data_IF_515270484390
#
_entry.id   IF_515270484390
#
_cell.length_a   1.000
_cell.length_b   1.000
_cell.length_c   1.000
_cell.angle_alpha   90.00
_cell.angle_beta   90.00
_cell.angle_gamma   90.00
#
_symmetry.space_group_name_H-M   'P 1'
#
loop_
_entity.id
_entity.type
_entity.pdbx_description
1 polymer ?
#
# COMPACT_ATOMS: atom_id res chain seq x y z
N UNK A 1 -26.48 0.88 -27.59
CA UNK A 1 -25.13 1.53 -28.13
C UNK A 1 -24.30 1.93 -27.02
N UNK A 2 -24.22 3.05 -26.42
CA UNK A 2 -23.44 3.39 -25.89
C UNK A 2 -23.07 2.84 -24.42
N UNK A 3 -23.65 1.90 -23.72
CA UNK A 3 -23.46 0.72 -22.99
C UNK A 3 -22.31 -0.31 -23.21
N UNK A 4 -22.29 -0.54 -24.62
CA UNK A 4 -21.26 -1.83 -25.40
C UNK A 4 -19.85 -0.68 -25.53
N UNK A 5 -20.37 0.52 -25.77
CA UNK A 5 -19.01 1.45 -26.17
C UNK A 5 -18.02 1.35 -24.98
N UNK A 6 -18.86 1.14 -23.40
CA UNK A 6 -18.70 1.71 -21.96
C UNK A 6 -17.82 0.08 -22.09
N UNK A 7 -18.73 -0.50 -22.37
CA UNK A 7 -18.38 -2.27 -21.80
C UNK A 7 -17.07 -2.85 -22.34
N UNK A 8 -17.11 -2.17 -24.07
CA UNK A 8 -15.63 -2.43 -24.73
C UNK A 8 -14.67 -1.83 -24.48
N UNK A 9 -14.83 -0.81 -24.24
CA UNK A 9 -13.80 0.35 -23.39
C UNK A 9 -13.63 0.16 -22.04
N UNK A 10 -14.19 -0.59 -21.26
CA UNK A 10 -13.45 -0.95 -20.16
C UNK A 10 -12.80 -1.88 -20.39
N UNK A 11 -13.33 -3.09 -20.94
CA UNK A 11 -12.46 -3.91 -21.55
C UNK A 11 -10.79 -3.93 -21.60
N UNK A 12 -11.29 -3.29 -23.11
CA UNK A 12 -9.49 -2.53 -23.63
C UNK A 12 -8.44 -1.85 -22.91
N UNK A 13 -9.19 -0.74 -21.70
CA UNK A 13 -8.57 -0.37 -20.89
C UNK A 13 -8.03 -0.91 -19.95
N UNK A 14 -8.42 -2.32 -20.05
CA UNK A 14 -7.95 -3.34 -18.58
C UNK A 14 -7.32 -3.89 -19.31
N UNK A 15 -7.42 -4.63 -20.55
CA UNK A 15 -6.54 -5.06 -20.97
C UNK A 15 -4.71 -4.17 -21.32
N UNK A 16 -5.01 -2.95 -22.12
CA UNK A 16 -3.89 -1.83 -21.98
C UNK A 16 -3.01 -1.83 -20.50
N UNK A 17 -4.08 -1.26 -19.68
CA UNK A 17 -3.30 -1.32 -18.26
C UNK A 17 -2.37 -2.13 -18.06
N UNK A 18 -3.33 -3.74 -17.86
CA UNK A 18 -2.44 -5.07 -17.93
C UNK A 18 -1.02 -5.01 -18.36
N UNK A 19 -1.55 -5.03 -19.69
CA UNK A 19 -0.04 -5.12 -20.73
C UNK A 19 1.18 -4.07 -20.56
N UNK A 20 0.31 -2.77 -20.27
CA UNK A 20 1.43 -1.86 -19.43
C UNK A 20 2.05 -2.29 -18.18
N UNK A 21 1.67 -2.73 -17.42
CA UNK A 21 1.83 -2.85 -15.72
C UNK A 21 2.94 -4.18 -16.04
N UNK A 22 2.94 -4.90 -16.97
CA UNK A 22 3.55 -6.43 -17.26
C UNK A 22 4.81 -5.74 -17.82
N UNK A 23 5.29 -5.44 -19.29
CA UNK A 23 5.63 -5.22 -19.79
C UNK A 23 7.01 -4.01 -19.98
N UNK A 24 6.11 -3.41 -18.69
CA UNK A 24 7.15 -1.84 -18.09
C UNK A 24 8.20 -2.02 -17.30
N UNK A 25 9.17 -2.25 -17.19
CA UNK A 25 9.87 -2.44 -15.74
C UNK A 25 10.25 -1.08 -14.77
N UNK A 26 10.09 0.47 -15.58
CA UNK A 26 10.28 1.66 -15.07
C UNK A 26 8.70 2.13 -14.62
N UNK A 27 8.80 3.18 -13.59
CA UNK A 27 7.85 4.21 -12.81
C UNK A 27 7.62 5.22 -13.93
N UNK A 28 5.99 5.40 -14.26
CA UNK A 28 5.99 6.52 -15.56
C UNK A 28 6.20 8.15 -14.85
N UNK A 29 5.68 7.64 -13.32
CA UNK A 29 5.59 8.90 -12.62
C UNK A 29 6.76 9.68 -12.01
N UNK A 30 7.55 8.50 -11.46
CA UNK A 30 8.95 9.56 -11.23
C UNK A 30 9.79 8.26 -11.39
N UNK A 31 11.05 9.22 -12.13
CA UNK A 31 11.79 8.15 -12.84
C UNK A 31 13.11 7.68 -12.30
N UNK A 32 13.19 8.32 -10.66
CA UNK A 32 14.11 7.86 -10.07
C UNK A 32 13.54 6.69 -9.17
N UNK A 33 12.42 6.14 -8.87
CA UNK A 33 11.94 5.02 -8.26
C UNK A 33 11.59 4.22 -9.22
N UNK A 34 11.52 2.60 -8.81
CA UNK A 34 11.35 1.70 -9.19
C UNK A 34 9.99 1.03 -8.50
N UNK A 35 8.96 0.29 -8.93
CA UNK A 35 7.85 -0.51 -8.32
C UNK A 35 8.23 -1.67 -8.28
N UNK A 36 7.83 -1.94 -7.35
CA UNK A 36 7.93 -4.02 -7.04
C UNK A 36 7.64 -4.52 -7.62
N UNK A 37 8.48 -4.93 -8.57
CA UNK A 37 8.16 -6.29 -9.71
C UNK A 37 7.05 -7.14 -9.59
N UNK A 38 6.96 -8.12 -7.98
CA UNK A 38 6.15 -8.77 -8.18
C UNK A 38 4.39 -8.06 -7.90
N UNK A 39 4.50 -6.94 -7.03
CA UNK A 39 3.26 -6.26 -7.25
C UNK A 39 2.97 -5.75 -8.70
N UNK A 40 4.08 -5.43 -9.23
CA UNK A 40 3.26 -5.19 -10.70
C UNK A 40 2.74 -6.09 -11.64
N UNK A 41 2.78 -7.31 -11.27
CA UNK A 41 3.04 -8.62 -12.40
C UNK A 41 1.91 -9.28 -11.23
N UNK A 42 1.63 -9.03 -10.07
CA UNK A 42 -0.05 -9.75 -9.51
C UNK A 42 -0.99 -8.20 -9.62
N UNK A 43 -0.32 -7.23 -10.40
CA UNK A 43 -1.82 -5.90 -10.17
C UNK A 43 -1.83 -6.13 -12.05
N UNK A 44 -1.07 -6.20 -13.24
CA UNK A 44 -1.47 -7.12 -14.19
C UNK A 44 -2.36 -8.13 -14.38
N UNK A 45 -1.97 -9.04 -13.26
CA UNK A 45 -3.10 -10.59 -13.46
C UNK A 45 -4.18 -10.20 -13.17
N UNK A 46 -4.73 -8.66 -11.95
CA UNK A 46 -6.03 -8.69 -11.60
C UNK A 46 -6.32 -7.82 -12.53
N UNK A 47 -6.02 -6.87 -13.71
CA UNK A 47 -6.68 -6.28 -14.72
C UNK A 47 -6.55 -7.49 -15.72
N UNK A 48 -6.26 -8.01 -15.98
CA UNK A 48 -6.60 -9.38 -16.84
C UNK A 48 -7.47 -10.10 -16.44
N UNK A 49 -7.96 -10.04 -15.14
CA UNK A 49 -8.93 -10.74 -14.35
C UNK A 49 -10.00 -10.27 -14.92
N UNK A 50 -10.29 -8.75 -15.09
CA UNK A 50 -11.25 -7.88 -15.18
C UNK A 50 -11.67 -7.82 -16.52
N UNK A 51 -10.63 -8.00 -17.54
CA UNK A 51 -10.72 -8.10 -19.12
C UNK A 51 -11.43 -9.68 -19.66
N UNK A 52 -10.98 -10.64 -18.92
CA UNK A 52 -11.56 -11.45 -18.69
C UNK A 52 -13.01 -11.92 -18.30
N UNK A 53 -13.43 -11.14 -17.10
CA UNK A 53 -14.60 -11.37 -16.80
C UNK A 53 -15.73 -11.01 -17.82
N UNK A 54 -15.25 -9.24 -17.90
CA UNK A 54 -16.26 -9.34 -19.29
C UNK A 54 -16.01 -10.07 -21.01
N UNK A 55 -14.93 -10.66 -21.10
CA UNK A 55 -14.79 -11.36 -21.98
C UNK A 55 -15.86 -12.68 -22.11
N UNK A 56 -15.87 -13.24 -21.00
CA UNK A 56 -16.77 -14.65 -20.46
C UNK A 56 -17.84 -14.24 -20.28
N UNK A 57 -18.56 -12.98 -19.79
CA UNK A 57 -20.15 -12.76 -19.40
C UNK A 57 -20.33 -12.20 -20.88
N UNK A 58 -19.45 -11.86 -21.78
CA UNK A 58 -20.05 -11.71 -23.11
C UNK A 58 -20.20 -12.92 -23.95
N UNK A 59 -19.25 -13.73 -23.89
CA UNK A 59 -19.26 -15.07 -24.40
C UNK A 59 -19.91 -16.14 -24.21
N UNK A 60 -20.60 -15.84 -22.68
CA UNK A 60 -21.58 -16.96 -22.13
C UNK A 60 -23.33 -16.57 -22.47
N UNK A 61 -23.05 -15.28 -22.71
CA UNK A 61 -24.45 -14.23 -23.16
C UNK A 61 -24.77 -14.60 -24.80
N UNK A 62 -23.71 -14.43 -25.39
CA UNK A 62 -23.89 -14.96 -27.05
C UNK A 62 -23.31 -16.71 -28.22
N UNK A 63 -22.44 -16.62 -27.69
CA UNK A 63 -21.91 -17.74 -28.09
C UNK A 63 -22.31 -19.53 -27.56
N UNK A 64 -22.58 -19.86 -26.27
CA UNK A 64 -22.35 -20.67 -26.14
C UNK A 64 -22.44 -21.89 -25.00
N UNK A 65 -21.74 -22.57 -25.00
CA UNK A 65 -22.19 -23.99 -24.02
C UNK A 65 -23.39 -24.69 -23.65
N UNK A 66 -23.93 -24.12 -23.55
CA UNK A 66 -25.61 -24.40 -22.81
C UNK A 66 -26.64 -23.89 -23.49
N UNK A 67 -28.01 -23.91 -23.50
CA UNK A 67 -29.05 -23.03 -23.45
C UNK A 67 -29.51 -22.83 -22.14
N UNK A 68 -29.26 -23.68 -21.48
CA UNK A 68 -28.97 -23.36 -19.88
C UNK A 68 -28.43 -22.12 -19.13
N UNK A 69 -29.86 -21.42 -18.94
CA UNK A 69 -29.64 -20.55 -18.22
C UNK A 69 -28.95 -20.44 -17.15
N UNK A 70 -28.94 -21.45 -16.05
CA UNK A 70 -28.33 -21.24 -14.70
C UNK A 70 -27.19 -22.18 -14.69
N UNK A 71 -27.19 -22.96 -15.78
CA UNK A 71 -25.16 -23.48 -15.52
C UNK A 71 -24.57 -22.14 -16.08
N UNK A 72 -24.86 -21.48 -16.90
CA UNK A 72 -24.45 -20.24 -17.62
C UNK A 72 -23.74 -18.84 -16.11
N UNK A 73 -24.70 -18.74 -15.29
CA UNK A 73 -25.15 -17.71 -14.39
C UNK A 73 -23.68 -18.52 -13.50
N UNK A 74 -24.19 -19.77 -12.79
CA UNK A 74 -23.12 -20.47 -12.06
C UNK A 74 -21.63 -20.32 -12.51
N UNK A 75 -21.42 -20.62 -13.59
CA UNK A 75 -20.25 -20.95 -14.15
C UNK A 75 -19.54 -19.33 -14.63
N UNK A 76 -20.13 -18.37 -15.02
CA UNK A 76 -19.77 -16.86 -14.71
C UNK A 76 -19.58 -16.29 -13.43
N UNK A 77 -20.29 -16.53 -12.18
CA UNK A 77 -20.68 -15.86 -11.12
C UNK A 77 -19.04 -16.70 -9.91
N UNK A 78 -19.13 -18.31 -10.49
CA UNK A 78 -18.12 -18.69 -9.94
C UNK A 78 -16.49 -18.51 -10.50
N UNK A 79 -16.03 -17.83 -11.96
CA UNK A 79 -15.07 -17.38 -12.54
C UNK A 79 -14.88 -16.53 -12.05
N UNK A 80 -15.46 -15.60 -12.15
CA UNK A 80 -15.47 -14.10 -11.35
C UNK A 80 -14.94 -14.11 -9.80
N UNK A 81 -15.80 -15.19 -9.25
CA UNK A 81 -15.21 -15.06 -7.66
C UNK A 81 -13.97 -15.82 -7.42
N UNK A 82 -13.68 -16.81 -8.07
CA UNK A 82 -12.50 -17.57 -8.26
C UNK A 82 -11.07 -16.62 -8.48
N UNK A 83 -11.57 -15.76 -10.06
CA UNK A 83 -10.32 -14.63 -10.13
C UNK A 83 -10.44 -13.59 -9.49
N UNK A 84 -11.38 -12.69 -10.01
CA UNK A 84 -11.33 -11.14 -9.07
C UNK A 84 -10.95 -11.10 -7.50
N UNK A 85 -11.75 -11.97 -7.06
CA UNK A 85 -11.48 -11.87 -5.53
C UNK A 85 -9.99 -12.03 -5.13
N UNK A 86 -9.42 -13.39 -5.25
CA UNK A 86 -8.40 -13.53 -4.93
C UNK A 86 -7.05 -12.79 -5.45
N UNK A 87 -7.37 -12.17 -6.56
CA UNK A 87 -5.98 -11.63 -7.26
C UNK A 87 -5.93 -10.26 -6.75
N UNK A 88 -7.13 -9.75 -6.36
CA UNK A 88 -7.13 -8.48 -5.67
C UNK A 88 -6.82 -8.77 -4.71
N UNK A 89 -7.00 -9.63 -3.04
CA UNK A 89 -6.34 -9.89 -2.33
C UNK A 89 -5.19 -9.83 -1.87
N UNK A 90 -4.72 -10.30 -3.03
CA UNK A 90 -3.25 -10.53 -3.46
C UNK A 90 -2.25 -9.35 -3.98
N UNK A 91 -3.00 -8.17 -4.58
CA UNK A 91 -2.68 -7.48 -5.28
C UNK A 91 -2.75 -6.53 -3.67
N UNK A 92 -3.43 -6.17 -2.86
CA UNK A 92 -3.82 -5.62 -1.63
C UNK A 92 -2.69 -5.94 -0.53
N UNK A 93 -2.59 -7.31 -0.49
CA UNK A 93 -1.12 -7.60 0.47
C UNK A 93 0.63 -7.27 -0.37
N UNK A 94 0.46 -7.40 -1.56
CA UNK A 94 1.62 -7.63 -1.87
C UNK A 94 2.17 -5.66 -1.71
N UNK A 95 0.97 -4.78 -1.71
CA UNK A 95 1.46 -3.58 -1.59
C UNK A 95 2.17 -3.51 -0.26
N UNK A 96 1.70 -4.19 0.96
CA UNK A 96 2.54 -4.13 2.58
C UNK A 96 3.88 -4.83 1.67
N UNK A 97 4.86 -4.15 1.97
CA UNK A 97 6.22 -4.59 2.15
C UNK A 97 6.97 -4.77 3.09
N UNK A 98 6.81 -4.67 4.45
CA UNK A 98 6.81 -4.74 5.89
C UNK A 98 7.41 -6.38 5.69
N UNK A 99 7.23 -7.81 5.00
CA UNK A 99 7.20 -8.74 5.40
C UNK A 99 6.82 -9.37 3.97
N UNK A 100 7.39 -11.03 3.87
CA UNK A 100 6.54 -12.13 3.12
C UNK A 100 4.84 -12.74 3.75
N UNK A 101 4.15 -12.59 2.69
CA UNK A 101 2.77 -12.95 3.68
C UNK A 101 2.90 -14.03 2.51
N UNK A 102 2.55 -15.41 2.92
CA UNK A 102 2.23 -16.78 2.10
C UNK A 102 1.01 -16.49 1.76
N UNK A 103 0.10 -16.23 -0.08
CA UNK A 103 -1.05 -16.74 -0.51
C UNK A 103 -1.99 -17.46 -0.53
N UNK A 104 -1.34 -18.99 -0.37
CA UNK A 104 -1.39 -20.23 0.03
C UNK A 104 -3.15 -20.03 0.42
N UNK A 105 -3.23 -19.55 1.74
CA UNK A 105 -4.58 -19.25 2.62
C UNK A 105 -5.80 -18.56 1.31
N UNK A 106 -5.49 -18.14 0.76
CA UNK A 106 -6.12 -16.88 0.14
C UNK A 106 -6.74 -18.52 -1.31
N UNK A 107 -5.87 -19.05 -2.11
CA UNK A 107 -6.33 -20.04 -2.57
C UNK A 107 -7.11 -21.45 -2.22
N UNK A 108 -6.61 -21.54 -0.43
CA UNK A 108 -7.86 -22.58 0.23
C UNK A 108 -8.76 -22.05 0.23
N UNK A 109 -9.32 -20.82 0.10
CA UNK A 109 -10.56 -19.94 0.44
C UNK A 109 -11.44 -19.92 -0.72
N UNK A 110 -10.96 -20.24 -1.48
CA UNK A 110 -11.37 -20.43 -3.33
C UNK A 110 -12.13 -22.14 -3.02
N UNK A 111 -11.51 -22.64 -2.56
CA UNK A 111 -12.29 -24.26 -2.70
C UNK A 111 -13.64 -24.55 -2.96
N UNK A 112 -14.14 -24.14 -1.81
CA UNK A 112 -16.02 -23.96 -1.60
C UNK A 112 -16.46 -23.31 -2.26
N UNK A 113 -16.12 -22.53 -3.03
CA UNK A 113 -16.60 -22.39 -4.58
C UNK A 113 -17.21 -23.10 -5.36
N UNK A 114 -16.17 -23.60 -5.88
CA UNK A 114 -15.41 -24.93 -7.01
C UNK A 114 -16.90 -25.79 -6.43
N UNK A 115 -16.43 -26.44 -4.80
CA UNK A 115 -17.81 -27.45 -4.56
C UNK A 115 -19.12 -27.31 -5.22
N UNK A 116 -19.19 -26.29 -4.84
CA UNK A 116 -20.86 -25.94 -4.38
C UNK A 116 -21.24 -25.45 -6.46
N UNK A 117 -20.27 -24.68 -6.61
CA UNK A 117 -20.41 -24.83 -8.05
C UNK A 117 -20.50 -25.96 -8.83
N UNK A 118 -19.68 -26.91 -8.67
CA UNK A 118 -19.87 -28.60 -9.45
C UNK A 118 -21.29 -29.49 -8.56
N UNK A 119 -21.88 -29.11 -7.16
CA UNK A 119 -22.75 -29.38 -6.64
C UNK A 119 -23.95 -28.80 -7.58
N UNK A 120 -24.03 -27.72 -7.71
CA UNK A 120 -25.07 -26.90 -7.96
C UNK A 120 -25.47 -27.19 -9.69
N UNK A 121 -24.29 -27.83 -10.48
CA UNK A 121 -24.41 -27.33 -11.19
C UNK A 121 -25.15 -29.44 -11.80
N UNK A 122 -24.64 -30.24 -10.88
CA UNK A 122 -25.08 -31.96 -10.83
C UNK A 122 -25.99 -31.91 -10.59
N UNK A 123 -26.55 -30.97 -9.43
CA UNK A 123 -27.99 -31.39 -8.80
C UNK A 123 -29.34 -30.60 -9.95
N UNK A 124 -28.42 -29.37 -10.49
CA UNK A 124 -29.63 -28.48 -11.51
C UNK A 124 -30.41 -27.65 -11.02
N UNK A 125 -29.64 -27.06 -9.89
CA UNK A 125 -30.84 -26.21 -8.26
C UNK A 125 -29.61 -25.70 -7.94
N UNK A 126 -29.89 -24.15 -7.74
CA UNK A 126 -29.27 -23.19 -7.14
C UNK A 126 -29.50 -23.31 -5.51
N UNK A 127 -29.81 -23.83 -5.10
CA UNK A 127 -29.57 -24.26 -3.94
C UNK A 127 -28.95 -23.59 -2.52
N UNK A 128 -28.17 -23.03 -2.87
CA UNK A 128 -26.74 -22.91 -2.32
C UNK A 128 -26.20 -21.43 -2.16
N UNK A 129 -27.28 -20.81 -3.21
CA UNK A 129 -27.05 -19.46 -3.13
C UNK A 129 -26.58 -18.17 -2.65
N UNK A 130 -27.48 -18.51 -0.98
CA UNK A 130 -27.31 -18.14 0.15
C UNK A 130 -26.02 -18.18 1.12
N UNK A 131 -26.01 -19.46 0.60
CA UNK A 131 -24.36 -20.04 1.32
C UNK A 131 -23.34 -19.32 0.46
N UNK A 132 -23.51 -19.09 -0.62
CA UNK A 132 -22.09 -18.15 -1.37
C UNK A 132 -21.97 -17.12 -1.17
N UNK A 133 -23.24 -16.69 -0.99
CA UNK A 133 -23.49 -15.03 -0.64
C UNK A 133 -22.68 -14.84 0.86
N UNK A 134 -23.85 -15.79 1.50
CA UNK A 134 -22.91 -15.84 3.18
C UNK A 134 -21.48 -15.95 3.37
N UNK A 135 -20.77 -16.75 2.56
CA UNK A 135 -19.63 -17.11 2.64
C UNK A 135 -18.74 -16.14 2.21
N UNK A 136 -19.36 -15.04 0.73
CA UNK A 136 -18.11 -14.46 0.55
C UNK A 136 -18.00 -13.33 1.08
N UNK A 137 -19.23 -13.07 2.04
CA UNK A 137 -19.58 -11.60 2.79
C UNK A 137 -18.53 -11.81 3.85
N UNK A 138 -18.97 -13.40 4.72
CA UNK A 138 -18.06 -13.67 5.76
C UNK A 138 -15.80 -13.12 5.23
N UNK A 139 -16.04 -14.11 4.39
CA UNK A 139 -14.50 -14.35 3.54
C UNK A 139 -13.87 -12.33 3.43
N UNK A 140 -14.92 -11.52 2.80
CA UNK A 140 -14.78 -10.23 2.88
C UNK A 140 -14.34 -9.89 4.13
N UNK A 141 -15.40 -10.03 5.00
CA UNK A 141 -15.22 -9.14 6.47
C UNK A 141 -13.86 -9.98 7.22
N UNK A 142 -13.73 -11.08 7.33
CA UNK A 142 -12.08 -11.84 7.59
C UNK A 142 -11.00 -10.88 6.91
N UNK A 143 -11.31 -10.66 5.65
CA UNK A 143 -9.55 -10.35 5.07
C UNK A 143 -9.80 -9.09 5.37
N UNK A 144 -11.14 -7.79 5.21
CA UNK A 144 -10.91 -6.28 5.63
C UNK A 144 -10.44 -6.24 7.27
N UNK A 145 -10.72 -7.25 8.12
CA UNK A 145 -10.14 -6.82 9.21
C UNK A 145 -8.85 -7.40 9.00
N UNK A 146 -8.25 -8.30 8.72
CA UNK A 146 -6.99 -8.59 9.04
C UNK A 146 -6.10 -7.85 7.55
N UNK A 147 -6.95 -6.62 6.68
CA UNK A 147 -6.09 -5.87 5.88
C UNK A 147 -5.78 -5.17 6.75
N UNK A 148 -6.78 -4.40 7.63
CA UNK A 148 -6.29 -2.91 8.14
C UNK A 148 -5.78 -3.14 9.46
N UNK A 149 -5.42 -4.42 10.34
CA UNK A 149 -5.06 -4.77 10.96
C UNK A 149 -3.53 -5.07 10.65
N UNK A 150 -3.23 -5.76 9.53
CA UNK A 150 -1.65 -5.38 8.60
C UNK A 150 -1.48 -3.98 8.40
N UNK A 151 -1.89 -3.57 7.51
CA UNK A 151 -1.95 -1.98 7.42
C UNK A 151 -1.37 -0.98 8.27
N UNK A 152 -2.66 -1.14 9.56
CA UNK A 152 -1.68 -0.59 11.15
C UNK A 152 -0.48 -0.82 11.32
N UNK A 153 -0.08 -2.52 11.56
CA UNK A 153 1.18 -2.98 11.83
C UNK A 153 2.55 -2.43 10.84
N UNK A 154 1.88 -2.01 9.21
CA UNK A 154 3.03 -1.59 8.30
C UNK A 154 3.04 -0.40 8.28
N UNK A 155 2.05 0.68 8.65
CA UNK A 155 2.10 1.88 9.00
C UNK A 155 3.13 2.02 10.43
N UNK A 156 3.43 1.62 11.45
CA UNK A 156 3.94 1.15 12.26
C UNK A 156 5.51 1.52 12.21
N UNK A 157 5.82 -0.27 11.33
CA UNK A 157 7.01 -0.17 11.05
C UNK A 157 7.52 0.57 9.74
N UNK A 158 7.03 1.51 8.87
CA UNK A 158 7.22 2.00 8.32
C UNK A 158 8.16 3.93 9.02
N UNK A 159 7.38 3.92 10.29
CA UNK A 159 7.39 5.04 10.99
C UNK A 159 8.81 4.72 11.97
N UNK A 160 8.95 2.85 12.41
CA UNK A 160 10.16 2.59 12.61
C UNK A 160 11.30 2.40 12.35
N UNK A 161 11.12 2.85 10.58
CA UNK A 161 12.19 2.37 10.17
C UNK A 161 12.94 3.33 8.88
N UNK A 162 11.90 4.20 8.53
CA UNK A 162 12.25 5.71 7.46
C UNK A 162 12.53 7.07 8.15
N UNK A 163 13.44 7.41 7.98
CA UNK A 163 12.77 9.28 7.80
C UNK A 163 11.75 9.60 7.29
N UNK A 164 11.71 9.59 5.75
CA UNK A 164 10.99 9.73 5.20
C UNK A 164 9.73 8.73 4.67
N UNK A 165 8.84 9.35 4.90
CA UNK A 165 7.20 8.52 4.46
C UNK A 165 6.70 8.44 2.78
N UNK A 166 7.05 9.51 2.29
CA UNK A 166 6.15 9.64 0.91
C UNK A 166 6.66 8.62 -0.29
N UNK A 167 5.53 8.44 -0.40
CA UNK A 167 5.47 7.52 -1.48
C UNK A 167 5.41 5.68 -0.85
N UNK A 168 5.38 5.58 0.64
CA UNK A 168 5.80 4.52 1.74
C UNK A 168 4.47 4.37 2.03
N UNK A 169 3.67 5.15 2.27
CA UNK A 169 2.26 5.36 2.88
C UNK A 169 1.08 4.40 1.89
N UNK A 170 0.45 3.94 2.55
CA UNK A 170 -0.60 2.78 2.37
C UNK A 170 -2.11 3.26 2.59
N UNK A 171 -2.48 3.95 3.43
CA UNK A 171 -3.93 4.51 3.44
C UNK A 171 -4.98 5.05 2.65
N UNK A 172 -4.37 5.30 1.22
CA UNK A 172 -5.07 5.12 0.12
C UNK A 172 -5.77 3.94 -0.41
N UNK A 173 -4.86 2.76 0.19
CA UNK A 173 -5.54 1.25 -0.47
C UNK A 173 -6.83 1.08 0.06
N UNK A 174 -7.00 1.69 1.00
CA UNK A 174 -8.36 1.79 1.78
C UNK A 174 -9.73 2.25 1.21
N UNK A 175 -9.48 3.30 0.16
CA UNK A 175 -10.10 4.02 -0.98
C UNK A 175 -10.64 2.45 -1.82
N UNK A 176 -9.65 1.95 -2.52
CA UNK A 176 -9.60 0.66 -3.00
C UNK A 176 -10.46 -0.31 -2.59
N UNK A 177 -10.13 -0.49 -1.32
CA UNK A 177 -10.78 -1.80 -0.91
C UNK A 177 -12.72 -0.87 -0.78
N UNK A 178 -12.80 -0.01 -0.34
CA UNK A 178 -14.18 0.62 -0.06
C UNK A 178 -15.05 0.79 -1.81
N UNK A 179 -13.81 1.23 -2.97
CA UNK A 179 -14.39 1.52 -4.30
C UNK A 179 -15.23 -0.74 -4.41
N UNK A 180 -14.47 -1.42 -4.33
CA UNK A 180 -14.40 -2.64 -4.21
C UNK A 180 -15.80 -3.68 -3.37
N UNK A 181 -15.70 -3.06 -2.43
CA UNK A 181 -16.89 -3.46 -1.32
C UNK A 181 -18.36 -2.40 -2.06
N UNK A 182 -18.40 -1.33 -2.17
CA UNK A 182 -19.25 -1.02 -3.25
C UNK A 182 -19.65 -1.49 -4.73
N UNK A 183 -18.68 -1.77 -5.35
CA UNK A 183 -18.82 -3.06 -6.92
C UNK A 183 -19.53 -4.12 -6.32
N UNK A 184 -19.20 -4.25 -5.12
CA UNK A 184 -19.58 -6.53 -4.42
C UNK A 184 -21.03 -5.73 -4.40
N UNK A 185 -21.75 -4.78 -3.36
CA UNK A 185 -23.07 -4.49 -3.17
C UNK A 185 -23.92 -4.19 -3.90
N UNK A 186 -22.80 -3.23 -5.41
CA UNK A 186 -23.71 -3.02 -6.68
C UNK A 186 -23.87 -4.46 -7.38
N UNK A 187 -22.78 -5.23 -7.27
CA UNK A 187 -23.44 -6.61 -7.94
C UNK A 187 -24.44 -7.30 -7.20
N UNK A 188 -24.49 -7.69 -5.78
CA UNK A 188 -25.46 -8.74 -5.22
C UNK A 188 -26.69 -7.74 -5.10
N UNK A 189 -27.38 -6.80 -5.16
CA UNK A 189 -28.08 -5.91 -5.46
C UNK A 189 -28.67 -5.83 -6.71
N UNK A 190 -28.01 -6.57 -7.83
CA UNK A 190 -28.30 -5.73 -9.18
C UNK A 190 -29.58 -7.02 -9.65
N UNK A 191 -30.87 -6.58 -9.40
CA UNK A 191 -31.79 -6.91 -10.45
C UNK A 191 -31.92 -6.53 -11.82
N UNK A 192 -30.96 -6.37 -12.29
CA UNK A 192 -30.89 -6.12 -13.88
C UNK A 192 -31.01 -4.58 -14.30
N UNK A 193 -31.02 -3.70 -13.31
CA UNK A 193 -31.29 -2.45 -14.05
C UNK A 193 -30.09 -1.92 -14.59
N UNK A 194 -30.62 -1.23 -15.44
CA UNK A 194 -29.60 -1.04 -16.90
C UNK A 194 -28.77 0.60 -16.30
N UNK A 195 -29.52 1.22 -15.25
CA UNK A 195 -28.55 2.41 -14.06
C UNK A 195 -26.98 1.47 -13.82
N UNK A 196 -27.53 0.26 -13.01
CA UNK A 196 -26.40 -0.25 -12.33
C UNK A 196 -25.50 -0.95 -12.80
N UNK A 197 -25.80 -1.36 -14.00
CA UNK A 197 -24.89 -1.96 -14.90
C UNK A 197 -23.99 -0.91 -15.29
N UNK A 198 -24.03 0.67 -15.73
CA UNK A 198 -23.70 1.79 -15.64
C UNK A 198 -22.42 1.98 -15.36
N UNK A 199 -22.99 1.66 -13.29
CA UNK A 199 -22.39 2.39 -12.40
C UNK A 199 -21.26 1.15 -12.01
N UNK A 200 -21.85 -0.04 -12.09
CA UNK A 200 -20.80 -1.04 -12.25
C UNK A 200 -19.26 -0.93 -13.84
N UNK A 201 -19.55 -0.51 -14.17
CA UNK A 201 -18.61 -0.30 -15.55
C UNK A 201 -17.87 1.35 -14.94
N UNK A 202 -18.64 1.93 -14.43
CA UNK A 202 -17.98 3.45 -14.28
C UNK A 202 -16.70 3.19 -12.83
N UNK A 203 -17.52 2.49 -12.21
CA UNK A 203 -16.22 1.75 -11.09
C UNK A 203 -15.61 1.20 -11.36
N UNK A 204 -15.41 -0.02 -12.13
CA UNK A 204 -14.68 -0.82 -12.84
C UNK A 204 -13.00 0.36 -13.29
N UNK A 205 -13.63 0.90 -14.50
CA UNK A 205 -12.89 2.39 -14.87
C UNK A 205 -11.87 2.82 -13.57
N UNK A 206 -12.57 3.52 -12.38
CA UNK A 206 -11.98 3.95 -11.40
C UNK A 206 -10.91 2.84 -11.03
N UNK A 207 -11.25 1.73 -10.83
CA UNK A 207 -10.44 0.93 -10.04
C UNK A 207 -8.95 0.71 -11.14
N UNK A 208 -9.35 0.59 -12.38
CA UNK A 208 -8.15 0.16 -13.25
C UNK A 208 -7.19 1.82 -13.01
N UNK A 209 -7.67 2.76 -13.19
CA UNK A 209 -7.25 4.14 -13.27
C UNK A 209 -6.16 4.19 -11.72
N UNK A 210 -6.77 3.51 -10.52
CA UNK A 210 -5.95 3.88 -9.68
C UNK A 210 -5.34 2.54 -9.22
N UNK A 211 -5.28 1.11 -9.44
CA UNK A 211 -4.42 0.34 -9.71
C UNK A 211 -3.33 0.71 -10.21
N UNK A 212 -3.57 1.49 -11.41
CA UNK A 212 -2.11 1.70 -12.17
C UNK A 212 -1.58 2.94 -11.42
N UNK A 213 -2.07 4.34 -11.11
CA UNK A 213 -1.31 5.21 -10.12
C UNK A 213 -0.98 4.56 -9.04
N UNK A 214 -1.28 3.73 -7.99
CA UNK A 214 -1.19 2.90 -6.93
C UNK A 214 0.20 2.52 -7.43
N UNK A 215 0.24 1.45 -8.11
CA UNK A 215 1.59 0.75 -8.67
C UNK A 215 2.71 1.50 -9.20
N UNK A 216 2.08 2.70 -9.80
CA UNK A 216 3.35 3.63 -10.05
C UNK A 216 3.69 4.42 -9.11
N UNK A 217 2.95 5.13 -8.34
CA UNK A 217 3.64 5.98 -7.27
C UNK A 217 3.73 5.18 -5.86
N UNK A 218 4.19 3.81 -6.03
CA UNK A 218 4.72 3.33 -4.84
C UNK A 218 6.28 2.61 -4.66
N UNK A 219 6.91 3.58 -4.17
CA UNK A 219 8.07 2.96 -4.29
C UNK A 219 8.96 1.38 -3.43
N UNK A 220 9.33 0.86 -4.12
CA UNK A 220 10.48 -0.51 -3.86
C UNK A 220 11.13 -0.05 -2.34
N UNK A 221 10.25 -0.83 -0.96
CA UNK A 221 11.75 -0.98 -0.27
C UNK A 221 12.47 -1.53 -0.31
N UNK A 222 13.28 -1.36 -0.62
CA UNK A 222 14.35 -2.32 -0.85
C UNK A 222 15.10 -2.75 0.63
N UNK A 223 14.29 -3.72 1.36
CA UNK A 223 14.48 -4.39 2.55
C UNK A 223 15.61 -5.36 2.48
N UNK A 224 16.95 -4.75 2.21
CA UNK A 224 18.05 -4.87 2.93
C UNK A 224 17.78 -5.87 4.28
N UNK A 225 17.64 -7.17 3.70
CA UNK A 225 17.38 -8.36 4.81
C UNK A 225 18.65 -8.92 4.98
N UNK A 226 19.21 -8.27 5.49
CA UNK A 226 20.41 -9.17 6.02
C UNK A 226 19.36 -10.29 7.31
N UNK A 227 19.56 -10.81 6.55
CA UNK A 227 19.21 -12.57 7.33
C UNK A 227 20.15 -12.57 8.41
N UNK A 228 20.08 -11.37 9.30
CA UNK A 228 20.97 -11.82 10.50
C UNK A 228 19.52 -12.68 11.52
N UNK A 229 20.00 -14.09 11.30
CA UNK A 229 20.30 -15.27 11.94
C UNK A 229 19.37 -14.31 13.44
N UNK A 230 17.59 -15.18 13.68
CA UNK A 230 17.20 -15.42 14.77
C UNK A 230 17.72 -16.90 15.34
N UNK A 231 19.26 -16.54 15.78
CA UNK A 231 20.14 -17.08 16.77
C UNK A 231 20.54 -16.68 18.03
N UNK A 232 20.11 -16.19 19.03
CA UNK A 232 21.02 -16.16 20.05
C UNK A 232 19.91 -15.81 21.58
N UNK A 233 18.95 -16.68 21.66
CA UNK A 233 18.10 -16.72 23.32
C UNK A 233 19.38 -16.47 24.05
N UNK A 234 19.63 -16.32 24.88
CA UNK A 234 20.60 -16.86 26.27
C UNK A 234 21.58 -16.29 26.48
N UNK A 235 21.56 -14.72 26.81
CA UNK A 235 23.06 -14.39 27.72
C UNK A 235 22.67 -12.93 28.06
N UNK A 236 22.13 -11.96 27.56
CA UNK A 236 22.82 -10.76 27.01
C UNK A 236 21.95 -9.51 27.82
N UNK A 237 21.12 -9.70 28.87
CA UNK A 237 20.15 -8.88 29.36
C UNK A 237 21.21 -7.40 30.21
N UNK A 238 22.33 -7.89 30.76
CA UNK A 238 23.23 -7.22 31.25
C UNK A 238 24.38 -6.33 29.82
N UNK A 239 24.83 -6.95 28.98
CA UNK A 239 25.60 -6.20 27.80
C UNK A 239 24.00 -5.43 27.09
N UNK A 240 23.11 -5.92 27.10
CA UNK A 240 22.20 -5.24 26.21
C UNK A 240 21.80 -3.91 26.83
N UNK A 241 21.74 -3.61 28.16
CA UNK A 241 21.66 -2.64 28.89
C UNK A 241 23.02 -1.65 29.06
N UNK A 242 24.08 -1.94 28.56
CA UNK A 242 25.15 -0.98 28.28
C UNK A 242 25.68 -0.63 26.97
N UNK A 243 25.17 -1.21 26.12
CA UNK A 243 24.59 -0.90 24.73
C UNK A 243 23.95 0.23 24.30
N UNK A 244 22.42 -0.21 24.89
CA UNK A 244 21.35 0.62 24.67
C UNK A 244 22.06 2.18 25.78
N UNK A 245 22.56 2.17 26.67
CA UNK A 245 23.40 3.19 27.05
C UNK A 245 24.15 4.12 26.23
N UNK A 246 25.33 3.40 25.55
CA UNK A 246 25.85 3.71 24.33
C UNK A 246 25.47 4.23 23.61
N UNK A 247 24.32 4.03 22.79
CA UNK A 247 23.88 4.52 21.86
C UNK A 247 23.59 6.08 21.65
N UNK A 248 22.97 6.89 23.10
CA UNK A 248 22.59 7.96 22.90
C UNK A 248 24.15 9.18 22.66
N UNK A 249 25.41 8.29 23.18
CA UNK A 249 26.31 8.97 22.39
C UNK A 249 27.09 8.97 21.13
N UNK A 250 26.50 7.67 20.82
CA UNK A 250 26.83 7.37 19.55
C UNK A 250 26.33 8.43 18.43
N UNK A 251 24.66 8.35 18.65
CA UNK A 251 23.78 9.09 17.86
C UNK A 251 24.21 10.20 17.80
N UNK A 252 24.91 11.17 19.13
CA UNK A 252 25.42 12.48 19.16
C UNK A 252 26.62 13.18 18.15
N UNK A 253 27.63 12.18 18.41
CA UNK A 253 28.47 11.51 17.47
C UNK A 253 28.42 11.65 16.13
N UNK A 254 27.83 10.66 15.31
CA UNK A 254 27.67 10.03 14.29
C UNK A 254 26.55 10.25 13.49
N UNK A 255 25.79 11.18 13.69
CA UNK A 255 24.12 11.78 13.64
C UNK A 255 24.01 12.91 13.72
N UNK A 256 24.47 13.39 14.86
CA UNK A 256 23.69 14.85 15.18
C UNK A 256 25.12 15.67 14.81
N UNK A 257 26.22 15.33 15.63
CA UNK A 257 27.77 16.53 15.06
C UNK A 257 27.82 16.48 13.79
N UNK A 258 28.30 15.35 12.57
CA UNK A 258 28.31 15.23 11.33
C UNK A 258 26.86 15.72 10.51
N UNK A 259 25.89 15.93 11.15
CA UNK A 259 24.51 16.10 10.31
C UNK A 259 24.08 15.16 10.21
N UNK A 260 24.31 13.83 10.29
CA UNK A 260 23.77 12.86 8.87
C UNK A 260 22.19 12.91 8.81
N UNK A 261 20.85 13.52 10.13
CA UNK A 261 20.15 13.38 9.36
C UNK A 261 19.23 14.11 8.34
N UNK A 262 20.34 15.10 7.98
CA UNK A 262 19.93 16.29 6.31
C UNK A 262 19.69 14.77 5.54
N UNK A 263 20.89 14.10 5.21
CA UNK A 263 20.50 13.02 4.45
C UNK A 263 19.35 12.60 3.77
N UNK A 264 18.59 12.63 2.99
CA UNK A 264 17.65 12.30 1.87
C UNK A 264 17.07 10.38 2.29
N UNK A 265 15.95 10.19 2.17
CA UNK A 265 15.94 9.18 2.56
C UNK A 265 16.82 8.28 3.58
N UNK A 266 17.13 8.99 4.86
CA UNK A 266 17.78 7.99 5.74
C UNK A 266 16.93 6.94 5.97
N UNK A 267 17.56 5.79 6.55
CA UNK A 267 16.86 4.26 6.97
C UNK A 267 17.79 4.19 8.21
N UNK A 268 16.84 3.50 9.29
CA UNK A 268 17.22 2.95 10.14
C UNK A 268 18.49 2.20 10.19
N UNK A 269 18.29 1.08 9.31
CA UNK A 269 19.56 0.09 8.95
C UNK A 269 20.70 1.44 8.34
N UNK A 270 20.86 2.03 7.76
CA UNK A 270 21.74 2.47 7.04
C UNK A 270 22.34 3.96 8.45
N UNK A 271 21.81 4.35 9.50
CA UNK A 271 21.82 4.89 10.42
C UNK A 271 22.37 3.37 11.35
N UNK A 272 22.05 2.80 12.05
CA UNK A 272 22.38 1.33 12.64
C UNK A 272 23.62 1.12 12.18
N UNK A 273 24.24 1.20 10.91
CA UNK A 273 25.70 1.33 10.58
C UNK A 273 26.86 2.26 10.25
N UNK A 274 26.17 3.53 10.64
CA UNK A 274 26.81 4.32 10.18
C UNK A 274 27.46 4.75 12.15
N UNK A 275 26.06 3.90 13.01
CA UNK A 275 26.87 4.51 14.44
C UNK A 275 27.65 2.88 14.78
N UNK A 276 28.06 2.00 13.62
CA UNK A 276 28.40 1.09 14.07
C UNK A 276 28.36 -0.31 14.98
N UNK A 277 26.36 -0.12 14.86
CA UNK A 277 25.46 -1.14 15.42
C UNK A 277 24.73 -1.95 14.57
N UNK A 278 23.74 -2.54 15.38
CA UNK A 278 23.13 -3.07 14.28
C UNK A 278 21.15 -2.34 14.51
N UNK A 279 20.49 -3.01 13.80
CA UNK A 279 19.32 -2.30 13.58
C UNK A 279 18.32 -2.22 14.70
N UNK A 280 18.29 -3.73 15.04
CA UNK A 280 17.74 -4.09 16.55
C UNK A 280 17.76 -3.86 17.54
N UNK A 281 19.49 -3.45 18.18
CA UNK A 281 19.63 -2.62 19.50
C UNK A 281 18.85 -1.14 19.11
N UNK A 282 19.30 -0.38 17.99
CA UNK A 282 19.04 0.96 17.44
C UNK A 282 17.60 1.00 17.70
N UNK A 283 16.29 0.17 17.22
CA UNK A 283 15.28 0.07 17.19
C UNK A 283 14.83 -0.16 18.98
N UNK A 284 15.16 -0.74 19.58
CA UNK A 284 15.43 -1.23 21.18
C UNK A 284 15.45 -0.02 21.82
N UNK A 285 16.17 1.08 21.39
CA UNK A 285 16.50 1.85 21.64
C UNK A 285 15.58 3.16 21.69
N UNK A 286 15.07 3.29 20.22
CA UNK A 286 14.05 4.67 20.48
C UNK A 286 12.81 3.51 21.09
N UNK A 287 12.52 2.33 20.99
CA UNK A 287 11.02 1.84 21.19
C UNK A 287 11.59 2.10 23.18
N UNK A 288 12.65 1.94 24.03
CA UNK A 288 12.46 2.31 25.53
C UNK A 288 12.66 3.41 25.60
N UNK A 289 12.72 4.49 24.83
CA UNK A 289 12.31 5.69 24.77
C UNK A 289 11.10 6.46 24.26
N UNK A 290 10.05 5.52 23.74
CA UNK A 290 8.98 5.65 23.28
C UNK A 290 8.76 6.77 22.23
N UNK A 291 9.71 6.93 21.69
CA UNK A 291 10.09 7.80 20.48
C UNK A 291 10.19 6.99 19.21
N UNK A 292 9.54 6.96 18.01
CA UNK A 292 9.61 6.50 16.68
C UNK A 292 11.14 7.03 16.07
N UNK A 293 11.88 6.47 15.25
CA UNK A 293 13.21 6.65 14.55
C UNK A 293 12.45 7.78 13.78
N UNK A 294 11.31 8.15 13.01
CA UNK A 294 10.77 9.08 12.53
C UNK A 294 10.84 10.16 12.94
N UNK A 295 10.19 9.96 14.45
CA UNK A 295 10.07 11.55 14.73
C UNK A 295 11.03 11.83 15.62
N UNK A 296 12.32 10.76 15.74
CA UNK A 296 13.63 11.61 16.02
C UNK A 296 14.12 11.99 14.83
N UNK A 297 14.62 12.05 14.05
CA UNK A 297 15.18 12.25 12.91
C UNK A 297 14.23 13.67 12.31
N UNK A 298 13.18 13.73 12.20
CA UNK A 298 12.26 14.75 11.77
C UNK A 298 11.99 16.11 12.94
N UNK A 299 12.89 15.91 14.14
CA UNK A 299 12.82 16.61 15.43
C UNK A 299 14.02 17.54 15.10
N UNK A 300 14.92 16.77 14.40
CA UNK A 300 16.43 17.35 14.34
C UNK A 300 16.48 18.08 12.78
N UNK A 301 15.81 17.59 11.71
CA UNK A 301 15.57 18.40 10.96
C UNK A 301 14.37 19.77 11.09
N UNK A 302 13.89 19.81 12.01
CA UNK A 302 12.86 20.51 11.83
C UNK A 302 13.75 21.76 13.21
N UNK A 303 14.49 21.33 14.26
CA UNK A 303 15.48 22.09 14.58
C UNK A 303 16.86 22.89 14.15
N UNK A 304 16.92 22.11 13.30
CA UNK A 304 17.93 22.64 11.94
C UNK A 304 17.02 23.84 11.31
N UNK A 305 15.84 23.78 10.68
CA UNK A 305 15.27 24.47 10.09
C UNK A 305 15.34 25.92 10.82
N UNK A 306 14.49 26.09 11.80
CA UNK A 306 14.46 26.65 13.15
C UNK A 306 15.32 27.56 13.34
N UNK A 307 17.14 26.99 13.42
CA UNK A 307 18.41 27.56 13.28
C UNK A 307 18.67 28.49 11.99
N UNK A 308 18.11 27.97 10.54
CA UNK A 308 18.74 28.33 9.45
C UNK A 308 17.77 29.79 9.68
N UNK A 309 16.16 29.67 9.54
CA UNK A 309 15.50 30.53 10.12
C UNK A 309 15.49 31.63 10.55
N UNK A 310 15.98 31.96 11.91
CA UNK A 310 16.50 32.54 12.77
C UNK A 310 18.00 33.17 12.23
N UNK A 311 19.56 32.28 11.55
CA UNK A 311 20.19 32.87 11.26
C UNK A 311 19.43 33.60 9.95
N UNK A 312 19.02 33.87 9.05
CA UNK A 312 18.48 34.21 7.94
C UNK A 312 17.99 35.90 8.18
N UNK A 313 17.21 35.55 9.65
CA UNK A 313 16.36 36.86 9.94
C UNK A 313 17.21 37.63 10.33
N UNK A 314 18.04 36.96 11.64
CA UNK A 314 19.34 38.05 11.91
C UNK A 314 20.20 38.88 10.30
N UNK A 315 20.62 38.20 9.57
CA UNK A 315 21.04 38.71 8.20
C UNK A 315 20.29 39.26 7.71
N UNK A 316 18.76 39.67 7.69
CA UNK A 316 17.93 40.58 7.01
C UNK A 316 17.84 39.46 5.57
N UNK A 317 18.58 38.94 5.46
CA UNK A 317 18.61 37.80 4.13
C UNK A 317 17.13 37.24 3.79
N UNK A 318 16.50 37.83 2.85
CA UNK A 318 14.83 36.73 2.40
C UNK A 318 15.51 35.52 2.13
N UNK A 319 14.44 34.60 2.60
CA UNK A 319 14.88 33.40 2.17
C UNK A 319 12.81 32.70 2.20
N UNK A 320 13.10 31.77 1.41
CA UNK A 320 11.37 30.95 1.21
C UNK A 320 11.82 29.81 2.74
N UNK A 321 10.31 29.54 3.17
CA UNK A 321 10.39 28.36 3.39
C UNK A 321 10.71 26.84 3.15
N UNK A 322 10.43 27.22 1.33
CA UNK A 322 10.78 25.89 0.68
C UNK A 322 12.48 25.66 0.55
N UNK A 323 12.92 26.79 0.43
CA UNK A 323 14.60 26.47 0.09
C UNK A 323 15.08 26.16 1.68
N UNK A 324 14.84 26.62 2.66
CA UNK A 324 15.29 26.46 4.25
C UNK A 324 14.88 24.77 4.57
N UNK A 325 13.47 24.30 4.08
CA UNK A 325 13.00 23.12 4.22
C UNK A 325 14.09 22.02 3.65
N UNK A 326 14.45 22.75 2.29
CA UNK A 326 15.49 21.50 1.35
C UNK A 326 16.46 21.05 1.80
N UNK A 327 16.82 22.46 2.54
CA UNK A 327 18.64 22.62 3.28
C UNK A 327 18.57 21.86 4.43
N UNK A 328 17.03 21.72 5.15
CA UNK A 328 16.63 20.87 6.17
C UNK A 328 17.04 19.27 6.25
N UNK A 329 16.77 18.51 4.80
CA UNK A 329 17.25 17.55 4.67
C UNK A 329 15.56 17.03 3.92
N UNK A 330 14.66 17.89 3.87
CA UNK A 330 13.41 17.42 3.53
C UNK A 330 13.24 17.62 1.64
N UNK A 331 13.10 16.04 1.25
CA UNK A 331 13.03 16.22 -0.96
C UNK A 331 11.53 17.18 -1.29
N UNK A 332 10.65 17.19 0.00
CA UNK A 332 9.29 17.63 -0.40
C UNK A 332 8.82 18.66 0.52
N UNK A 333 8.25 19.99 0.48
CA UNK A 333 7.56 20.70 1.27
C UNK A 333 6.74 20.36 1.95
N UNK A 334 5.80 19.47 0.99
CA UNK A 334 4.40 19.11 1.70
C UNK A 334 4.77 17.84 3.07
N UNK A 335 5.99 17.00 2.87
CA UNK A 335 6.69 15.99 4.06
C UNK A 335 6.79 17.49 5.25
N UNK A 336 8.14 18.31 4.72
CA UNK A 336 8.35 19.40 5.72
C UNK A 336 7.21 20.09 6.68
N UNK A 337 5.96 20.41 6.04
CA UNK A 337 5.09 20.91 6.39
C UNK A 337 4.19 20.23 7.23
N UNK A 338 3.91 18.64 6.96
CA UNK A 338 3.53 17.96 8.29
C UNK A 338 4.32 18.00 9.25
N UNK A 339 5.37 17.39 8.81
CA UNK A 339 6.04 17.14 10.11
C UNK A 339 6.32 18.29 11.25
N UNK A 340 6.40 20.18 10.52
CA UNK A 340 6.58 20.77 11.30
C UNK A 340 5.09 20.79 12.11
N UNK A 341 4.50 21.13 11.22
CA UNK A 341 2.88 21.25 12.26
C UNK A 341 2.76 19.77 13.61
N UNK A 342 2.61 18.75 13.32
CA UNK A 342 3.16 17.69 14.17
C UNK A 342 3.74 17.99 15.35
N UNK A 343 5.28 18.51 15.10
CA UNK A 343 6.55 19.06 16.42
C UNK A 343 6.04 20.35 16.72
N UNK A 344 5.40 21.18 16.10
CA UNK A 344 5.25 22.69 16.62
C UNK A 344 3.59 23.13 16.87
N UNK A 345 2.77 22.13 16.61
CA UNK A 345 1.07 22.85 16.12
C UNK A 345 0.59 24.21 15.57
N UNK A 346 1.67 24.09 14.93
CA UNK A 346 1.70 25.65 14.06
C UNK A 346 1.47 25.01 12.70
N UNK A 347 0.91 25.67 11.15
CA UNK A 347 1.37 25.42 10.36
C UNK A 347 2.64 26.36 10.06
N UNK A 348 3.97 26.49 9.52
CA UNK A 348 4.92 26.92 9.05
C UNK A 348 4.85 28.23 8.85
N UNK A 349 3.56 29.19 7.71
CA UNK A 349 3.27 30.50 7.29
C UNK A 349 2.68 30.80 8.70
N UNK A 350 2.12 30.17 9.81
CA UNK A 350 1.74 30.98 10.74
C UNK A 350 2.88 31.17 11.78
N UNK A 351 3.45 30.22 12.02
CA UNK A 351 4.80 30.35 12.95
C UNK A 351 5.75 31.07 12.45
N UNK A 352 6.05 31.58 11.14
CA UNK A 352 6.92 32.58 10.37
C UNK A 352 6.78 33.86 11.22
N UNK A 353 5.20 34.06 10.49
CA UNK A 353 4.29 35.34 10.89
C UNK A 353 4.50 35.65 12.61
N UNK A 354 4.10 34.57 13.46
CA UNK A 354 4.65 35.14 15.00
C UNK A 354 6.18 35.40 15.31
N UNK A 355 7.20 34.77 14.53
CA UNK A 355 9.11 34.70 15.00
C UNK A 355 9.60 35.83 14.35
N UNK A 356 8.66 36.61 13.12
CA UNK A 356 9.56 37.67 12.13
C UNK A 356 9.03 39.04 13.00
#
# INVERSE_FOLDING_TARGET
>A
MFFIMLYGGATMMAVLAGLYLWLRSGNAMNSETESPKGLRRWAAAFLASIAASHVWWALLGTIWLTDDRLIRNIVAITLDRVTFVPLMMCVLLRMLQDRHRPLWPIAVAMVPFFVVAVVAIVIHYDYFEWFVEGYSLQLGLIFIIYYVHALRKYGRWLHDNFADLEHKELWQSLLLLACILLIYVVYTTNEGALAVEYLAQVLTLVIIGFVVWRVESLQILLLEVTEETEETEGTEEAEESREVLQIGSLLVQHCEAPKLYLQYDLTLTQLALALGTNRTYLGAYFAARGETYNAYINRLRIDHFIGLYQEAAARGRNVTAQQLSAQSGYRNYTTFSNAFKQRTGQNVTQWIKNNT
#
